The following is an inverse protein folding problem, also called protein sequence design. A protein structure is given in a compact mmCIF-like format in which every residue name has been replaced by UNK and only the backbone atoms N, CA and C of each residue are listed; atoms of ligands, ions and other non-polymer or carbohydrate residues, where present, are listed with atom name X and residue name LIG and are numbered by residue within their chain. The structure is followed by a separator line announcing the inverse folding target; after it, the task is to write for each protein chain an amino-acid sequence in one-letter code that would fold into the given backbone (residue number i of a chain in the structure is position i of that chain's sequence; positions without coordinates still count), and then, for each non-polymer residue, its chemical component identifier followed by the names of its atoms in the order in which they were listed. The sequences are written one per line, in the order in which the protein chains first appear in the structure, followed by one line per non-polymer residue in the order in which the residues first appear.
data_IF_449892611947
#
_entry.id   IF_449892611947
#
_cell.length_a   1.000
_cell.length_b   1.000
_cell.length_c   1.000
_cell.angle_alpha   90.00
_cell.angle_beta   90.00
_cell.angle_gamma   90.00
#
_symmetry.space_group_name_H-M   'P 1'
#
loop_
_entity.id
_entity.type
_entity.pdbx_description
1 polymer ?
#
# COMPACT_ATOMS: atom_id res chain seq x y z
N UNK A 1 14.39 -6.86 -5.53
CA UNK A 1 13.65 -8.42 -5.99
C UNK A 1 13.43 -8.47 -7.02
N UNK A 2 13.89 -9.33 -7.94
CA UNK A 2 13.66 -10.08 -8.90
C UNK A 2 12.71 -10.86 -8.81
N UNK A 3 11.83 -11.17 -9.57
CA UNK A 3 10.83 -12.52 -9.29
C UNK A 3 10.94 -12.61 -10.95
N UNK A 4 10.89 -13.86 -11.21
CA UNK A 4 10.67 -14.67 -12.55
C UNK A 4 10.25 -15.87 -12.96
N UNK A 5 9.68 -16.06 -13.89
CA UNK A 5 9.06 -17.47 -13.96
C UNK A 5 10.12 -18.36 -14.53
N UNK A 6 9.83 -19.90 -14.45
CA UNK A 6 10.91 -20.62 -14.62
C UNK A 6 9.89 -21.94 -15.16
N UNK A 7 10.19 -22.60 -16.59
CA UNK A 7 9.61 -23.54 -16.83
C UNK A 7 10.17 -25.09 -16.82
N UNK A 8 11.14 -24.87 -15.98
CA UNK A 8 11.97 -26.20 -15.29
C UNK A 8 11.46 -26.33 -14.06
N UNK A 9 11.81 -27.67 -14.21
CA UNK A 9 11.03 -28.59 -12.65
C UNK A 9 11.61 -28.03 -11.55
N UNK A 10 11.06 -27.95 -10.38
CA UNK A 10 11.51 -26.99 -9.02
C UNK A 10 13.50 -27.65 -8.62
N UNK A 11 13.29 -28.82 -8.88
CA UNK A 11 14.14 -29.41 -8.80
C UNK A 11 15.23 -29.61 -9.52
N UNK A 12 15.84 -28.72 -10.69
CA UNK A 12 16.50 -28.21 -11.23
C UNK A 12 16.78 -27.12 -11.81
N UNK A 13 15.85 -26.10 -10.50
CA UNK A 13 16.48 -24.78 -10.00
C UNK A 13 17.11 -24.53 -8.98
N UNK A 14 18.47 -23.99 -9.78
CA UNK A 14 19.87 -23.81 -8.79
C UNK A 14 19.29 -22.63 -7.88
N UNK A 15 18.57 -22.71 -6.79
CA UNK A 15 18.25 -21.65 -5.83
C UNK A 15 18.76 -22.42 -4.67
N UNK A 16 18.67 -21.62 -3.62
CA UNK A 16 19.48 -22.16 -2.16
C UNK A 16 18.90 -22.29 -1.42
N UNK A 17 16.90 -21.94 -0.97
CA UNK A 17 16.20 -22.17 -0.42
C UNK A 17 15.08 -22.42 -1.17
N UNK A 18 14.01 -23.75 -0.96
CA UNK A 18 12.61 -23.75 -1.29
C UNK A 18 11.73 -23.81 -0.33
N UNK A 19 10.66 -22.86 -0.99
CA UNK A 19 9.54 -22.92 0.20
C UNK A 19 8.34 -23.54 -0.49
N UNK A 20 7.85 -24.63 0.80
CA UNK A 20 7.69 -25.63 0.50
C UNK A 20 5.89 -25.56 1.74
N UNK A 21 4.87 -25.39 0.56
CA UNK A 21 3.76 -24.96 1.60
C UNK A 21 2.80 -26.18 1.80
N UNK A 22 2.38 -26.83 2.93
CA UNK A 22 1.88 -27.51 3.11
C UNK A 22 0.46 -27.79 4.08
N UNK A 23 -0.53 -28.56 3.67
CA UNK A 23 -1.79 -29.22 4.11
C UNK A 23 -2.16 -30.26 4.44
N UNK A 24 -1.19 -31.13 3.82
CA UNK A 24 -1.16 -32.04 4.28
C UNK A 24 0.09 -33.07 3.63
N UNK A 25 0.41 -34.06 4.88
CA UNK A 25 1.82 -34.34 4.74
C UNK A 25 2.05 -35.64 4.01
N UNK A 26 0.97 -36.01 3.20
CA UNK A 26 1.49 -37.36 2.19
C UNK A 26 1.74 -37.34 1.05
N UNK A 27 1.74 -35.67 0.43
CA UNK A 27 2.45 -35.80 -0.96
C UNK A 27 4.24 -35.46 -0.60
N UNK A 28 4.30 -35.66 0.75
CA UNK A 28 5.96 -35.49 0.58
C UNK A 28 6.95 -36.80 0.66
N UNK A 29 8.10 -36.83 0.30
CA UNK A 29 9.06 -38.41 0.69
C UNK A 29 8.24 -38.62 1.73
N UNK A 30 9.25 -40.28 2.09
CA UNK A 30 9.16 -41.13 3.30
C UNK A 30 9.96 -40.02 4.77
N UNK A 31 11.19 -39.99 4.14
CA UNK A 31 11.94 -39.37 5.08
C UNK A 31 11.38 -37.92 5.82
N UNK A 32 10.76 -37.01 4.92
CA UNK A 32 10.24 -35.88 4.98
C UNK A 32 9.09 -36.32 6.09
N UNK A 33 7.78 -36.61 5.49
CA UNK A 33 6.87 -37.46 6.54
C UNK A 33 7.62 -37.62 7.75
N UNK A 34 8.69 -38.42 8.61
CA UNK A 34 8.76 -39.12 9.10
C UNK A 34 9.55 -37.57 10.27
N UNK A 35 10.38 -36.46 9.29
CA UNK A 35 10.79 -35.74 10.00
C UNK A 35 9.63 -35.03 10.26
N UNK A 36 8.60 -34.47 9.81
CA UNK A 36 7.48 -33.17 10.04
C UNK A 36 6.76 -33.79 10.91
N UNK A 37 6.03 -35.46 11.22
CA UNK A 37 5.28 -36.28 12.10
C UNK A 37 5.77 -36.09 12.90
N UNK A 38 7.48 -36.21 13.31
CA UNK A 38 7.93 -36.48 14.31
C UNK A 38 7.83 -35.21 15.35
N UNK A 39 7.67 -33.89 15.25
CA UNK A 39 7.38 -32.67 15.54
C UNK A 39 5.76 -32.37 15.35
N UNK A 40 4.98 -33.13 14.71
CA UNK A 40 3.75 -32.41 15.00
C UNK A 40 3.24 -31.40 13.89
N UNK A 41 3.92 -31.57 13.33
CA UNK A 41 3.98 -29.97 12.34
C UNK A 41 2.70 -29.65 11.70
N UNK A 42 2.40 -30.34 11.17
CA UNK A 42 0.66 -29.72 10.64
C UNK A 42 -0.62 -30.08 12.19
N UNK A 43 0.21 -29.57 13.34
CA UNK A 43 -1.21 -29.76 14.49
C UNK A 43 -1.57 -28.43 14.76
N UNK A 44 -1.20 -26.92 13.66
CA UNK A 44 -1.64 -25.77 13.97
C UNK A 44 -1.09 -25.01 12.69
N UNK A 45 -2.31 -24.18 11.86
CA UNK A 45 -1.75 -23.40 11.28
C UNK A 45 -0.41 -22.61 11.05
N UNK A 46 0.24 -22.55 10.70
CA UNK A 46 1.72 -21.24 10.26
C UNK A 46 2.80 -21.39 11.48
N UNK A 47 2.73 -23.13 11.23
CA UNK A 47 4.17 -23.83 11.65
C UNK A 47 4.91 -23.79 11.20
N UNK A 48 6.65 -23.09 11.12
CA UNK A 48 7.54 -23.01 10.54
C UNK A 48 8.70 -24.00 10.96
N UNK A 49 9.39 -25.00 9.82
CA UNK A 49 10.58 -26.14 9.77
C UNK A 49 11.39 -25.48 8.39
N UNK A 50 12.26 -25.38 9.05
CA UNK A 50 13.78 -25.28 7.94
C UNK A 50 14.36 -26.29 7.99
N UNK A 51 14.64 -27.08 7.30
CA UNK A 51 15.64 -28.17 6.75
C UNK A 51 16.76 -27.71 5.84
N UNK A 52 17.59 -27.06 7.01
CA UNK A 52 19.15 -26.39 6.32
C UNK A 52 19.87 -27.20 5.66
N UNK A 53 19.76 -28.76 5.87
CA UNK A 53 20.66 -29.73 5.28
C UNK A 53 20.12 -29.98 3.75
N UNK A 54 18.49 -30.07 3.30
CA UNK A 54 18.34 -30.04 2.05
C UNK A 54 17.73 -28.79 1.42
N UNK A 55 18.04 -27.50 2.26
CA UNK A 55 17.73 -26.23 1.65
C UNK A 55 16.22 -25.82 1.51
N UNK A 56 14.99 -26.47 2.14
CA UNK A 56 13.81 -26.35 2.16
C UNK A 56 13.17 -25.82 3.45
N UNK A 57 12.65 -24.75 3.28
CA UNK A 57 11.33 -23.90 4.03
C UNK A 57 10.23 -24.47 4.22
N UNK A 58 9.65 -25.56 5.06
CA UNK A 58 8.67 -25.99 4.75
C UNK A 58 7.60 -24.98 6.32
N UNK A 59 6.45 -24.98 5.23
CA UNK A 59 4.99 -23.64 6.32
C UNK A 59 3.72 -24.66 6.19
N UNK A 60 3.58 -24.66 7.18
CA UNK A 60 1.59 -25.23 7.55
C UNK A 60 1.28 -24.52 7.11
N UNK A 61 -0.04 -24.79 6.08
CA UNK A 61 -1.36 -24.02 5.93
C UNK A 61 -3.11 -24.80 5.76
N UNK A 62 -3.26 -25.00 6.71
CA UNK A 62 -4.33 -26.27 6.57
C UNK A 62 -5.76 -25.57 6.36
N UNK A 63 -5.75 -24.45 5.68
CA UNK A 63 -6.72 -24.20 4.87
C UNK A 63 -5.84 -23.34 3.34
N UNK A 64 -5.91 -24.01 1.99
CA UNK A 64 -5.34 -23.28 1.08
C UNK A 64 -6.24 -22.16 0.61
N UNK A 65 -6.80 -21.39 1.16
CA UNK A 65 -7.40 -19.88 0.87
C UNK A 65 -6.00 -18.95 0.79
N UNK A 66 -6.95 -18.30 -0.14
CA UNK A 66 -5.33 -17.48 -0.56
C UNK A 66 -4.79 -16.37 0.27
N UNK A 67 -5.66 -15.99 1.51
CA UNK A 67 -5.16 -15.27 2.53
C UNK A 67 -4.21 -16.18 3.34
N UNK A 68 -4.08 -16.97 3.81
CA UNK A 68 -3.79 -18.20 4.30
C UNK A 68 -2.21 -18.30 3.49
N UNK A 69 -2.04 -18.55 2.32
CA UNK A 69 -1.33 -18.49 1.51
C UNK A 69 -0.53 -17.59 1.72
N UNK A 70 -1.24 -16.30 1.01
CA UNK A 70 -0.25 -14.77 1.37
C UNK A 70 0.74 -14.63 3.06
N UNK A 71 -0.31 -14.93 4.26
CA UNK A 71 0.20 -15.10 5.18
C UNK A 71 1.85 -15.88 4.95
N UNK A 72 1.38 -17.32 5.14
CA UNK A 72 2.59 -18.42 4.99
C UNK A 72 3.48 -17.80 4.16
N UNK A 73 3.55 -17.23 3.22
CA UNK A 73 4.66 -16.73 2.18
C UNK A 73 5.31 -15.48 3.02
N UNK A 74 4.74 -14.81 3.50
CA UNK A 74 5.14 -13.42 4.07
C UNK A 74 5.91 -13.63 5.57
N UNK A 75 5.64 -14.79 5.68
CA UNK A 75 5.87 -15.43 6.92
C UNK A 75 7.38 -15.87 6.77
N UNK A 76 7.38 -16.69 5.87
CA UNK A 76 8.70 -17.39 5.10
C UNK A 76 9.96 -16.55 4.83
N UNK A 77 9.47 -15.39 3.88
CA UNK A 77 10.00 -14.37 3.69
C UNK A 77 10.50 -13.81 4.60
N UNK A 78 9.85 -13.22 6.13
CA UNK A 78 10.62 -12.57 7.12
C UNK A 78 11.50 -13.55 7.87
N UNK A 79 11.06 -14.61 7.92
CA UNK A 79 12.08 -15.96 8.38
C UNK A 79 13.39 -15.70 7.62
N UNK A 80 13.43 -16.20 6.34
CA UNK A 80 14.80 -16.13 5.42
C UNK A 80 15.37 -14.63 5.29
N UNK A 81 15.17 -14.01 5.41
CA UNK A 81 15.55 -12.19 5.49
C UNK A 81 16.08 -12.40 6.78
N UNK A 82 15.84 -12.89 8.18
CA UNK A 82 16.65 -12.55 9.15
C UNK A 82 17.67 -14.07 9.04
N UNK A 83 17.86 -14.96 8.67
CA UNK A 83 18.78 -16.06 8.38
C UNK A 83 19.57 -15.60 6.68
N UNK A 84 19.94 -14.17 6.61
CA UNK A 84 20.22 -13.70 5.19
C UNK A 84 20.41 -14.66 4.29
N UNK A 85 19.07 -15.33 3.88
CA UNK A 85 19.45 -15.91 2.11
C UNK A 85 19.14 -14.90 1.07
N UNK A 86 19.94 -14.87 -0.03
CA UNK A 86 19.46 -14.32 -0.82
C UNK A 86 18.34 -14.95 -2.25
N UNK A 87 18.52 -16.04 -2.06
CA UNK A 87 18.25 -16.65 -3.14
C UNK A 87 16.99 -17.72 -3.04
N UNK A 88 15.71 -18.04 -3.27
CA UNK A 88 15.02 -18.65 -2.94
C UNK A 88 13.87 -18.56 -4.24
N UNK A 89 13.04 -20.31 -4.28
CA UNK A 89 12.36 -20.75 -5.40
C UNK A 89 10.95 -21.33 -4.40
N UNK A 90 9.90 -20.90 -5.33
CA UNK A 90 8.66 -21.76 -5.06
C UNK A 90 8.30 -22.27 -6.15
N UNK A 91 7.71 -23.51 -5.58
CA UNK A 91 6.80 -23.94 -7.21
C UNK A 91 5.25 -23.69 -7.02
N UNK A 92 4.74 -23.12 -8.50
CA UNK A 92 3.32 -22.84 -8.20
C UNK A 92 1.94 -23.77 -7.97
N UNK A 93 2.28 -25.23 -8.08
CA UNK A 93 1.74 -26.10 -7.56
C UNK A 93 2.12 -26.58 -6.13
N UNK A 94 1.27 -25.82 -5.05
CA UNK A 94 1.62 -26.33 -3.96
C UNK A 94 0.42 -27.56 -3.23
N UNK A 95 0.71 -28.40 -2.67
CA UNK A 95 -0.58 -29.84 -2.44
C UNK A 95 -1.46 -29.86 -3.36
N UNK A 96 -0.66 -30.22 -4.56
CA UNK A 96 -1.49 -30.94 -6.03
C UNK A 96 -2.41 -29.37 -6.56
N UNK A 97 -2.34 -28.64 -5.43
CA UNK A 97 -3.49 -27.06 -5.97
C UNK A 97 -2.47 -26.29 -6.84
N UNK A 98 -2.81 -25.78 -7.94
CA UNK A 98 -1.84 -24.63 -8.54
C UNK A 98 -2.22 -23.22 -7.63
N UNK A 99 -1.41 -22.36 -7.42
CA UNK A 99 -2.07 -21.46 -6.53
C UNK A 99 -1.93 -20.51 -7.47
N UNK A 100 -2.36 -19.22 -7.09
CA UNK A 100 -2.93 -17.42 -7.85
C UNK A 100 -1.12 -17.09 -8.10
N UNK A 101 -1.37 -17.03 -9.23
CA UNK A 101 0.43 -15.73 -8.91
C UNK A 101 0.19 -14.94 -8.47
N UNK A 102 -0.99 -13.77 -8.35
CA UNK A 102 -0.66 -12.58 -7.64
C UNK A 102 -1.00 -13.01 -5.99
N UNK A 103 -1.39 -14.13 -5.55
CA UNK A 103 -1.09 -14.58 -4.62
C UNK A 103 0.22 -14.78 -3.51
N UNK A 104 0.67 -15.63 -4.89
CA UNK A 104 2.44 -15.87 -4.25
C UNK A 104 3.07 -14.33 -4.34
N UNK A 105 2.70 -13.37 -5.26
CA UNK A 105 3.63 -12.38 -5.28
C UNK A 105 3.27 -11.45 -4.25
N UNK A 106 1.78 -11.31 -3.85
CA UNK A 106 1.81 -10.23 -3.04
C UNK A 106 2.23 -10.64 -1.49
N UNK A 107 2.63 -12.04 -1.51
CA UNK A 107 2.97 -12.66 -0.29
C UNK A 107 4.61 -12.35 -0.48
N UNK A 108 5.48 -12.51 -1.12
CA UNK A 108 6.59 -12.68 -1.51
C UNK A 108 6.80 -10.56 -1.64
N UNK A 109 6.03 -9.59 -2.58
CA UNK A 109 6.55 -8.66 -1.87
C UNK A 109 6.09 -7.89 -0.96
N UNK A 110 4.88 -7.89 -0.42
CA UNK A 110 4.35 -7.07 0.61
C UNK A 110 4.80 -7.68 1.83
N UNK A 111 5.36 -8.96 2.22
CA UNK A 111 5.41 -9.62 3.04
C UNK A 111 7.10 -9.21 3.59
N UNK A 112 8.03 -8.92 2.45
CA UNK A 112 9.19 -8.62 2.34
C UNK A 112 9.62 -7.15 2.56
N UNK A 113 8.21 -6.17 2.90
CA UNK A 113 8.42 -4.62 2.74
C UNK A 113 8.69 -4.69 4.12
N UNK A 114 10.04 -3.20 4.27
CA UNK A 114 10.69 -2.49 5.33
C UNK A 114 10.35 -1.63 4.61
N UNK A 115 10.13 -0.51 5.95
CA UNK A 115 10.74 0.89 5.53
C UNK A 115 11.95 1.56 6.55
N UNK A 116 12.94 1.77 5.28
CA UNK A 116 14.07 1.90 5.77
C UNK A 116 14.98 2.92 5.98
N UNK A 117 14.26 4.20 5.76
CA UNK A 117 14.38 6.09 5.06
C UNK A 117 15.15 6.84 6.75
N UNK A 118 14.96 5.61 7.16
CA UNK A 118 15.23 6.33 8.40
C UNK A 118 16.63 5.85 9.71
N UNK A 119 16.87 4.42 8.91
CA UNK A 119 17.85 3.75 9.31
C UNK A 119 18.96 4.47 9.23
N UNK A 120 20.41 3.96 9.93
CA UNK A 120 21.72 4.45 9.55
C UNK A 120 22.54 3.52 9.17
N UNK A 121 21.97 2.34 9.19
CA UNK A 121 22.89 1.21 8.71
C UNK A 121 21.51 0.26 8.11
N UNK A 122 22.17 0.51 6.08
CA UNK A 122 21.38 0.11 5.41
C UNK A 122 21.62 -1.63 5.55
N UNK A 123 21.78 -2.29 6.61
CA UNK A 123 22.20 -3.80 6.47
C UNK A 123 20.93 -4.48 4.94
N UNK A 124 21.50 -4.01 3.78
CA UNK A 124 21.39 -4.87 2.38
C UNK A 124 20.84 -6.40 2.22
N UNK A 125 20.61 -6.98 3.43
CA UNK A 125 20.57 -8.43 3.54
C UNK A 125 19.05 -8.13 2.89
N UNK A 126 18.50 -8.19 1.94
CA UNK A 126 17.52 -8.47 1.27
C UNK A 126 17.72 -9.90 -0.40
N UNK A 127 16.61 -10.64 -0.02
CA UNK A 127 16.03 -11.56 -1.03
C UNK A 127 16.41 -11.00 -2.19
N UNK A 128 17.24 -11.91 -3.12
CA UNK A 128 17.68 -10.58 -4.21
C UNK A 128 17.20 -11.67 -5.58
N UNK A 129 16.44 -12.65 -4.97
CA UNK A 129 16.07 -13.43 -6.60
C UNK A 129 14.80 -14.36 -5.81
N UNK A 130 13.80 -14.46 -6.59
CA UNK A 130 13.04 -15.38 -6.74
C UNK A 130 12.67 -16.07 -7.87
N UNK A 131 13.03 -17.49 -7.99
CA UNK A 131 12.21 -18.27 -9.34
C UNK A 131 11.23 -18.66 -8.78
N UNK A 132 9.98 -18.86 -9.30
CA UNK A 132 8.51 -19.34 -9.37
C UNK A 132 8.41 -20.73 -10.65
N UNK A 133 8.64 -21.79 -9.99
CA UNK A 133 8.41 -22.62 -10.98
C UNK A 133 7.33 -22.79 -11.59
N UNK A 134 6.80 -22.92 -12.53
CA UNK A 134 5.17 -22.92 -13.45
C UNK A 134 5.72 -24.33 -14.46
N UNK A 135 6.40 -25.48 -14.52
CA UNK A 135 6.80 -26.79 -14.59
C UNK A 135 5.07 -26.94 -15.18
N UNK A 136 4.50 -27.35 -13.85
CA UNK A 136 3.13 -28.53 -13.48
C UNK A 136 2.24 -27.60 -14.00
N UNK A 137 1.90 -26.18 -14.19
CA UNK A 137 0.81 -25.23 -14.42
C UNK A 137 0.11 -25.27 -16.01
N UNK A 138 -1.41 -25.36 -15.68
CA UNK A 138 -2.07 -25.77 -16.19
C UNK A 138 -2.16 -24.50 -17.41
N UNK A 139 -1.69 -23.08 -16.80
CA UNK A 139 -1.82 -21.97 -18.05
C UNK A 139 -0.41 -21.62 -18.64
N UNK A 140 -0.14 -21.05 -19.22
CA UNK A 140 0.55 -20.90 -20.37
C UNK A 140 1.65 -19.86 -20.20
N UNK A 141 3.05 -19.90 -20.09
CA UNK A 141 3.38 -19.29 -19.51
C UNK A 141 3.61 -17.53 -20.08
N UNK A 142 2.89 -17.19 -21.09
CA UNK A 142 2.80 -15.88 -21.22
C UNK A 142 1.65 -15.06 -20.32
N UNK A 143 0.79 -15.80 -20.36
CA UNK A 143 -0.57 -15.31 -19.24
C UNK A 143 0.05 -15.70 -17.81
N UNK A 144 0.81 -16.01 -17.51
CA UNK A 144 1.15 -16.03 -16.01
C UNK A 144 2.01 -15.04 -16.32
N UNK A 145 2.82 -14.55 -17.14
CA UNK A 145 3.71 -13.52 -17.04
C UNK A 145 2.98 -12.14 -17.35
N UNK A 146 1.90 -12.06 -17.81
CA UNK A 146 0.93 -10.94 -17.41
C UNK A 146 0.57 -10.96 -16.23
N UNK A 147 0.09 -11.69 -15.27
CA UNK A 147 -0.39 -12.04 -14.27
C UNK A 147 0.36 -11.60 -13.12
N UNK A 148 1.55 -11.78 -13.53
CA UNK A 148 2.83 -11.35 -12.66
C UNK A 148 3.25 -10.29 -12.74
N UNK A 149 2.98 -9.12 -13.83
CA UNK A 149 3.31 -7.85 -14.19
C UNK A 149 2.48 -7.32 -13.38
N UNK A 150 1.00 -7.47 -13.42
CA UNK A 150 -0.28 -7.09 -12.97
C UNK A 150 0.02 -6.87 -11.09
N UNK A 151 0.27 -8.07 -10.85
CA UNK A 151 0.84 -8.29 -9.25
C UNK A 151 1.97 -7.05 -8.83
N UNK A 152 2.68 -6.88 -9.62
CA UNK A 152 3.85 -6.33 -9.12
C UNK A 152 3.67 -4.85 -9.01
N UNK A 153 2.85 -4.35 -10.51
CA UNK A 153 2.25 -3.25 -9.98
C UNK A 153 1.65 -3.19 -9.13
N UNK A 154 0.71 -3.70 -8.95
CA UNK A 154 -0.02 -3.66 -7.73
C UNK A 154 0.96 -3.51 -6.10
N UNK A 155 1.50 -4.31 -6.03
CA UNK A 155 2.24 -4.84 -4.87
C UNK A 155 3.09 -3.37 -4.48
N UNK A 156 4.05 -3.13 -5.68
CA UNK A 156 4.82 -1.58 -5.78
C UNK A 156 4.30 -0.47 -5.25
N UNK A 157 2.53 -0.47 -5.94
CA UNK A 157 2.05 1.21 -5.75
C UNK A 157 1.33 0.97 -4.24
N UNK A 158 1.68 -0.62 -3.66
CA UNK A 158 0.85 -0.69 -1.93
C UNK A 158 2.27 -0.41 -1.83
N UNK A 159 3.16 -0.85 -1.86
CA UNK A 159 4.58 -0.17 -0.90
C UNK A 159 4.79 1.41 -0.92
N UNK A 160 4.62 1.78 -1.94
CA UNK A 160 4.67 3.24 -1.89
C UNK A 160 3.73 3.73 -0.90
N UNK A 161 2.18 3.30 -1.01
CA UNK A 161 1.57 4.53 -0.39
C UNK A 161 2.09 3.73 1.38
N UNK A 162 2.44 2.59 1.87
CA UNK A 162 3.25 2.21 3.12
C UNK A 162 4.09 3.80 3.05
N UNK A 163 5.00 3.81 2.60
CA UNK A 163 6.14 4.38 2.28
C UNK A 163 5.85 6.11 2.44
N UNK A 164 4.84 6.42 2.09
CA UNK A 164 4.28 7.25 2.15
C UNK A 164 4.02 7.96 3.89
N UNK A 165 2.67 6.84 3.98
CA UNK A 165 2.79 6.76 6.13
C UNK A 165 3.43 6.32 6.73
N UNK A 166 4.59 6.21 6.20
CA UNK A 166 5.66 5.92 7.55
C UNK A 166 6.73 7.10 7.69
N UNK A 167 6.51 7.55 6.28
CA UNK A 167 7.49 9.03 6.58
C UNK A 167 6.84 9.96 7.71
N UNK A 168 8.22 10.90 8.25
CA UNK A 168 7.90 11.45 9.08
C UNK A 168 7.00 12.57 9.12
N UNK A 169 6.18 13.37 9.86
CA UNK A 169 5.36 14.87 9.13
C UNK A 169 6.28 15.51 8.97
N UNK A 170 7.52 15.76 9.10
CA UNK A 170 8.41 16.84 9.03
C UNK A 170 9.28 16.34 7.39
N UNK A 171 9.13 15.43 6.98
CA UNK A 171 9.07 14.92 5.92
C UNK A 171 8.21 14.84 4.49
N UNK A 172 7.03 14.93 5.05
CA UNK A 172 6.04 14.48 4.14
C UNK A 172 4.99 15.55 4.72
N UNK A 173 5.13 16.51 4.59
CA UNK A 173 3.53 17.50 4.79
C UNK A 173 3.33 18.34 3.59
N UNK A 174 2.57 18.77 3.42
CA UNK A 174 1.49 19.08 2.60
C UNK A 174 1.75 19.29 1.07
N UNK A 175 2.67 20.25 0.89
CA UNK A 175 3.46 20.76 0.04
C UNK A 175 4.57 19.56 -0.69
N UNK A 176 5.38 18.50 0.14
CA UNK A 176 5.82 17.41 -0.32
C UNK A 176 4.70 16.61 -0.91
N UNK A 177 3.72 16.30 -0.44
CA UNK A 177 2.38 15.36 -1.05
C UNK A 177 2.33 16.14 -2.48
N UNK A 178 2.23 17.55 -2.59
CA UNK A 178 1.74 18.04 -3.83
C UNK A 178 2.96 17.99 -4.64
N UNK A 179 3.85 18.01 -4.49
CA UNK A 179 5.52 17.63 -5.20
C UNK A 179 5.51 16.03 -5.66
N UNK A 180 4.93 14.99 -4.57
CA UNK A 180 4.95 13.82 -5.11
C UNK A 180 3.83 13.68 -6.37
N UNK A 181 2.31 14.32 -6.22
CA UNK A 181 1.38 14.19 -7.27
C UNK A 181 2.09 14.52 -8.45
N UNK A 182 2.86 15.90 -8.21
CA UNK A 182 3.28 16.51 -9.64
C UNK A 182 4.16 15.38 -10.14
N UNK A 183 5.13 14.74 -9.70
CA UNK A 183 6.19 13.69 -9.99
C UNK A 183 5.22 12.70 -10.64
N UNK A 184 4.10 12.43 -9.94
CA UNK A 184 3.32 11.22 -10.56
C UNK A 184 3.11 11.57 -11.84
N UNK A 185 2.22 12.96 -12.07
CA UNK A 185 1.55 13.46 -12.74
C UNK A 185 2.72 13.50 -13.97
N UNK A 186 4.28 13.79 -14.00
CA UNK A 186 5.18 13.95 -14.97
C UNK A 186 5.44 12.89 -15.34
N UNK A 187 5.60 11.78 -14.54
CA UNK A 187 6.20 10.41 -14.88
C UNK A 187 5.28 9.59 -15.74
N UNK A 188 4.04 10.00 -15.43
CA UNK A 188 2.74 8.70 -16.10
C UNK A 188 1.99 9.57 -17.59
N UNK A 189 2.56 10.90 -17.43
CA UNK A 189 1.33 12.04 -18.42
C UNK A 189 0.36 12.09 -18.61
N UNK A 190 -0.09 12.61 -16.94
CA UNK A 190 -1.39 12.68 -16.42
C UNK A 190 -1.50 14.22 -16.02
N UNK A 191 -2.82 14.78 -16.24
CA UNK A 191 -3.32 16.36 -15.51
C UNK A 191 -2.89 15.85 -14.04
N UNK A 192 -2.41 17.30 -13.11
CA UNK A 192 -2.21 17.39 -11.94
C UNK A 192 -2.31 18.42 -11.67
N UNK A 193 -3.03 19.04 -11.15
CA UNK A 193 -3.49 20.91 -10.90
C UNK A 193 -2.97 20.83 -9.00
N UNK A 194 -2.70 21.77 -8.71
CA UNK A 194 -2.56 22.01 -6.87
C UNK A 194 -2.63 23.48 -7.08
N UNK A 195 -3.32 23.93 -5.84
CA UNK A 195 -4.32 24.97 -5.26
C UNK A 195 -3.57 25.44 -3.98
N UNK A 196 -3.36 26.29 -3.61
CA UNK A 196 -3.13 26.91 -2.52
C UNK A 196 -3.86 27.12 -1.41
N UNK A 197 -4.15 28.28 -0.17
CA UNK A 197 -4.68 28.73 0.39
C UNK A 197 -5.62 29.71 0.01
N UNK A 198 -4.90 30.07 -1.21
CA UNK A 198 -5.44 31.36 -1.70
C UNK A 198 -7.06 31.42 -2.31
N UNK A 199 -6.83 29.77 -3.11
CA UNK A 199 -7.76 29.29 -3.70
C UNK A 199 -8.95 28.96 -2.86
N UNK A 200 -8.51 27.82 -1.93
CA UNK A 200 -9.44 28.00 -1.05
C UNK A 200 -10.67 28.46 -0.20
N UNK A 201 -9.90 30.03 0.20
CA UNK A 201 -10.67 31.29 0.56
C UNK A 201 -11.25 31.52 -0.56
N UNK A 202 -10.84 31.87 -1.91
CA UNK A 202 -11.50 32.12 -2.80
C UNK A 202 -12.86 31.79 -3.23
N UNK A 203 -12.94 30.16 -2.96
CA UNK A 203 -13.75 29.04 -3.71
C UNK A 203 -14.86 28.67 -2.21
N UNK A 204 -14.63 29.60 -1.03
CA UNK A 204 -15.50 29.31 0.32
C UNK A 204 -14.80 27.87 0.76
N UNK A 205 -14.23 27.02 0.54
CA UNK A 205 -13.54 25.85 0.81
C UNK A 205 -12.75 26.17 2.47
N UNK A 206 -13.67 26.80 3.10
CA UNK A 206 -13.41 27.10 4.55
C UNK A 206 -13.18 26.32 5.47
N UNK A 207 -13.71 25.06 5.37
CA UNK A 207 -13.66 23.63 6.10
C UNK A 207 -12.21 23.02 6.09
N UNK A 208 -11.77 22.98 4.65
CA UNK A 208 -10.28 22.67 4.84
C UNK A 208 -9.21 23.31 5.14
N UNK A 209 -9.48 24.97 4.94
CA UNK A 209 -8.63 25.49 5.14
C UNK A 209 -8.67 26.33 6.54
N UNK A 210 -9.33 26.36 7.37
CA UNK A 210 -9.60 26.48 8.79
C UNK A 210 -8.84 25.01 9.39
N UNK A 211 -8.72 23.64 8.88
CA UNK A 211 -8.17 22.56 9.80
C UNK A 211 -6.63 23.20 9.78
N UNK A 212 -6.32 23.69 8.54
CA UNK A 212 -4.69 23.98 8.44
C UNK A 212 -4.29 25.26 8.76
N UNK A 213 -4.99 26.29 9.07
CA UNK A 213 -4.50 27.89 9.20
C UNK A 213 -3.17 27.72 9.94
N UNK A 214 -3.09 26.87 11.62
CA UNK A 214 -2.52 26.86 12.70
C UNK A 214 -1.15 26.10 11.93
N UNK A 215 -1.17 25.43 10.90
CA UNK A 215 0.61 24.88 10.86
C UNK A 215 1.35 26.36 10.06
N UNK A 216 2.56 25.77 10.24
CA UNK A 216 3.35 26.73 9.31
C UNK A 216 3.64 26.27 7.56
N UNK A 217 2.83 24.96 7.13
CA UNK A 217 3.20 24.56 6.10
C UNK A 217 1.63 24.64 5.39
N UNK A 218 1.71 25.61 4.73
CA UNK A 218 0.25 25.82 3.55
C UNK A 218 -0.55 24.66 3.06
N UNK A 219 -1.75 24.61 3.40
CA UNK A 219 -2.25 23.81 2.75
C UNK A 219 -2.68 23.54 1.60
N UNK A 220 -2.60 22.38 0.89
CA UNK A 220 -3.21 22.27 -0.36
C UNK A 220 -3.99 21.16 -1.14
N UNK A 221 -4.55 21.67 -1.95
CA UNK A 221 -5.75 20.68 -3.08
C UNK A 221 -5.11 20.37 -3.95
N UNK A 222 -4.88 18.98 -3.83
CA UNK A 222 -4.33 18.43 -5.02
C UNK A 222 -5.37 17.36 -6.16
N UNK A 223 -5.35 17.97 -7.32
CA UNK A 223 -6.36 17.20 -7.92
C UNK A 223 -5.47 16.60 -9.05
N UNK A 224 -5.72 15.02 -9.33
CA UNK A 224 -4.90 14.20 -10.59
C UNK A 224 -6.06 13.84 -11.55
N UNK A 225 -5.47 13.61 -12.07
CA UNK A 225 -6.57 13.95 -13.96
C UNK A 225 -6.19 11.98 -14.03
N UNK A 226 -6.56 11.04 -14.31
CA UNK A 226 -6.09 10.12 -15.49
C UNK A 226 -7.21 9.74 -16.60
N UNK A 227 -6.82 9.59 -17.72
CA UNK A 227 -7.75 9.50 -18.97
C UNK A 227 -7.47 8.96 -19.39
N UNK A 228 -7.98 7.55 -19.76
CA UNK A 228 -7.73 6.42 -20.58
C UNK A 228 -8.49 7.33 -22.17
N UNK A 229 -7.67 6.47 -22.99
CA UNK A 229 -8.30 7.02 -24.91
C UNK A 229 -9.68 6.83 -24.65
N UNK A 230 -10.34 5.61 -24.53
CA UNK A 230 -11.72 5.61 -24.33
C UNK A 230 -11.78 4.68 -23.10
N UNK A 231 -12.97 6.09 -22.22
CA UNK A 231 -12.96 5.26 -20.97
C UNK A 231 -14.74 4.87 -20.65
N UNK A 232 -14.58 4.03 -20.19
CA UNK A 232 -16.03 3.50 -20.05
C UNK A 232 -16.98 4.00 -18.66
N UNK A 233 -16.17 4.53 -18.25
CA UNK A 233 -17.05 5.16 -16.66
C UNK A 233 -16.19 6.23 -16.33
N UNK A 234 -16.64 7.12 -15.41
CA UNK A 234 -15.71 8.14 -14.46
C UNK A 234 -15.78 7.74 -12.68
N UNK A 235 -14.82 7.77 -12.44
CA UNK A 235 -14.62 7.46 -10.93
C UNK A 235 -13.81 8.50 -9.98
N UNK A 236 -13.74 9.11 -9.12
CA UNK A 236 -13.56 10.35 -8.12
C UNK A 236 -13.16 9.28 -6.97
N UNK A 237 -11.90 9.08 -6.23
CA UNK A 237 -11.41 9.03 -5.20
C UNK A 237 -11.12 10.27 -4.32
N UNK A 238 -11.27 10.81 -3.41
CA UNK A 238 -11.14 11.38 -2.42
C UNK A 238 -10.67 10.90 -1.39
N UNK A 239 -8.93 11.49 -1.11
CA UNK A 239 -8.37 11.28 -0.04
C UNK A 239 -8.19 12.33 1.09
N UNK A 240 -8.53 11.64 2.21
CA UNK A 240 -8.38 12.59 3.44
C UNK A 240 -6.50 12.62 3.59
N UNK A 241 -5.98 14.17 3.35
CA UNK A 241 -4.71 14.30 3.58
C UNK A 241 -4.23 15.00 4.95
N UNK A 242 -4.87 14.95 6.13
CA UNK A 242 -3.62 15.14 7.27
C UNK A 242 -2.82 14.38 7.79
N UNK A 243 -1.32 15.78 7.11
CA UNK A 243 0.00 14.75 6.75
C UNK A 243 0.53 14.85 8.57
N UNK A 244 -0.27 15.01 9.57
CA UNK A 244 0.16 15.02 11.13
C UNK A 244 -1.68 16.13 12.04
N UNK A 245 -2.00 15.42 13.01
CA UNK A 245 -3.06 15.61 13.67
C UNK A 245 -2.41 15.76 15.29
N UNK A 246 -2.67 16.64 15.51
CA UNK A 246 -2.64 16.72 17.23
C UNK A 246 -3.95 16.90 17.93
N UNK A 247 -5.37 16.60 17.01
CA UNK A 247 -6.31 17.27 17.58
C UNK A 247 -6.49 18.75 17.65
N UNK A 248 -6.06 19.34 17.00
CA UNK A 248 -6.16 21.01 17.44
C UNK A 248 -6.18 21.26 18.80
N UNK A 249 -7.50 22.47 18.78
CA UNK A 249 -7.54 22.77 20.31
C UNK A 249 -8.21 21.55 20.75
N UNK A 250 -8.79 21.03 20.46
CA UNK A 250 -9.14 19.23 21.19
C UNK A 250 -8.10 18.43 21.33
N UNK A 251 -7.16 18.84 21.52
CA UNK A 251 -5.80 18.47 22.08
C UNK A 251 -6.30 16.83 22.25
N UNK A 252 -4.95 15.61 21.60
CA UNK A 252 -5.10 14.27 21.45
C UNK A 252 -4.46 14.12 23.06
N UNK A 253 -4.85 13.01 23.67
CA UNK A 253 -3.92 12.94 25.21
C UNK A 253 -2.61 12.39 24.86
N UNK A 254 -1.98 12.10 25.73
CA UNK A 254 -0.41 11.52 25.66
C UNK A 254 -0.49 10.15 25.37
N UNK A 255 0.48 10.15 24.29
CA UNK A 255 0.31 9.00 23.69
C UNK A 255 -0.87 8.85 22.24
N UNK A 256 -1.42 9.78 22.02
CA UNK A 256 -2.76 9.14 20.86
C UNK A 256 -1.74 10.13 19.45
N UNK A 257 -0.89 10.76 19.94
CA UNK A 257 0.01 11.56 18.75
C UNK A 257 1.00 11.24 18.30
N UNK A 258 1.02 9.59 18.49
CA UNK A 258 2.57 9.46 18.55
C UNK A 258 2.53 8.45 16.75
N UNK A 259 1.33 8.05 16.35
CA UNK A 259 1.11 7.45 15.11
C UNK A 259 0.04 8.19 13.97
N UNK A 260 0.11 9.18 14.57
CA UNK A 260 -0.65 10.45 13.69
C UNK A 260 0.13 11.12 12.27
N UNK A 261 1.32 10.45 12.69
CA UNK A 261 1.29 10.84 11.02
C UNK A 261 1.18 10.06 10.03
N UNK A 262 -0.02 9.31 10.39
CA UNK A 262 -0.32 7.98 9.71
C UNK A 262 -1.71 8.74 9.33
N UNK A 263 -2.07 9.80 9.39
CA UNK A 263 -3.17 10.20 9.12
C UNK A 263 -3.62 11.08 7.64
N UNK A 264 -2.61 10.96 7.20
CA UNK A 264 -2.66 10.60 5.75
C UNK A 264 -2.87 9.77 4.90
N UNK A 265 -2.97 8.44 5.42
CA UNK A 265 -3.42 7.70 4.93
C UNK A 265 -4.40 7.48 3.46
N UNK A 266 -5.24 7.67 3.92
CA UNK A 266 -6.49 8.38 2.62
C UNK A 266 -6.10 9.00 1.91
N UNK A 267 -5.46 9.85 1.75
CA UNK A 267 -4.46 10.78 0.36
C UNK A 267 -3.55 9.87 0.31
N UNK A 268 -2.55 9.37 0.82
CA UNK A 268 -1.38 7.99 0.09
C UNK A 268 -2.04 7.11 -0.81
N UNK A 269 -3.04 6.36 -0.44
CA UNK A 269 -4.10 5.53 -0.82
C UNK A 269 -4.27 6.08 -2.34
N UNK A 270 -4.73 7.12 -2.66
CA UNK A 270 -5.16 7.85 -3.55
C UNK A 270 -3.82 8.01 -4.64
N UNK A 271 -3.06 8.47 -4.41
CA UNK A 271 -1.75 8.99 -5.01
C UNK A 271 -1.08 7.15 -5.46
N UNK A 272 -1.59 6.15 -4.64
CA UNK A 272 -0.85 4.91 -4.76
C UNK A 272 -1.93 4.41 -5.52
N UNK A 273 -3.32 4.40 -6.09
CA UNK A 273 -3.68 3.53 -6.47
C UNK A 273 -3.73 4.90 -8.37
N UNK A 274 -3.93 5.87 -8.55
CA UNK A 274 -3.88 6.49 -9.26
C UNK A 274 -1.84 5.93 -9.98
N UNK A 275 -1.17 5.58 -9.33
CA UNK A 275 0.18 5.15 -9.76
C UNK A 275 -0.07 4.10 -10.73
N UNK A 276 -0.79 2.99 -9.41
CA UNK A 276 -0.94 1.64 -10.56
C UNK A 276 -2.14 2.12 -11.51
N UNK A 277 -3.28 2.89 -11.96
CA UNK A 277 -4.11 2.82 -12.88
C UNK A 277 -3.39 3.00 -14.22
N UNK A 278 -2.18 3.86 -14.05
CA UNK A 278 -1.60 4.37 -15.02
C UNK A 278 -0.45 3.39 -15.63
N UNK A 279 0.17 2.57 -15.10
CA UNK A 279 0.43 1.15 -14.81
C UNK A 279 -0.20 0.08 -16.09
N UNK A 280 -1.13 0.03 -15.04
CA UNK A 280 -2.47 -1.15 -15.88
C UNK A 280 -2.96 -0.30 -17.15
N UNK A 281 -3.40 0.89 -17.24
CA UNK A 281 -3.82 1.28 -18.31
C UNK A 281 -5.31 0.87 -18.13
N UNK A 282 -5.77 1.09 -17.02
CA UNK A 282 -7.37 0.29 -17.03
C UNK A 282 -8.32 1.60 -17.85
N UNK A 283 -9.37 0.97 -18.77
CA UNK A 283 -10.57 1.68 -19.24
C UNK A 283 -11.14 2.82 -18.29
N UNK A 284 -11.05 3.57 -17.19
CA UNK A 284 -11.69 4.45 -16.42
C UNK A 284 -11.09 5.50 -16.49
N UNK A 285 -11.53 6.51 -16.59
CA UNK A 285 -11.03 7.92 -16.32
C UNK A 285 -11.16 7.97 -14.77
N UNK A 286 -9.90 8.54 -14.38
CA UNK A 286 -10.17 8.80 -12.65
C UNK A 286 -9.69 10.11 -12.12
N UNK A 287 -10.60 10.49 -11.48
CA UNK A 287 -9.82 11.92 -10.15
C UNK A 287 -9.82 11.49 -9.20
N UNK A 288 -8.42 11.94 -8.88
CA UNK A 288 -7.32 11.45 -7.35
C UNK A 288 -7.73 12.84 -6.59
N UNK A 289 -8.74 13.32 -6.32
CA UNK A 289 -8.28 14.60 -4.83
C UNK A 289 -8.74 14.48 -3.79
N UNK A 290 -7.05 15.29 -2.98
CA UNK A 290 -6.90 14.80 -1.79
C UNK A 290 -7.12 16.53 -1.24
N UNK A 291 -7.01 16.26 -0.25
CA UNK A 291 -6.87 17.60 0.69
C UNK A 291 -5.91 17.57 1.83
N UNK A 292 -4.13 18.28 1.22
CA UNK A 292 -3.31 18.09 2.18
C UNK A 292 -3.28 18.89 2.97
N UNK A 293 -3.52 18.57 4.54
CA UNK A 293 -3.31 19.55 4.94
C UNK A 293 -2.65 19.33 6.78
N UNK A 294 -2.23 19.97 7.62
CA UNK A 294 -1.82 20.09 8.97
C UNK A 294 -2.43 20.53 10.14
N UNK A 295 -3.07 19.80 11.25
CA UNK A 295 -4.24 19.96 12.03
C UNK A 295 -3.00 20.09 13.31
N UNK A 296 -2.78 21.75 13.78
CA UNK A 296 -1.85 22.00 14.54
C UNK A 296 -2.74 22.88 15.46
N UNK A 297 -1.78 23.11 17.00
CA UNK A 297 -2.45 23.89 18.10
C UNK A 297 -1.55 25.46 17.28
N UNK A 298 -2.19 26.31 17.59
CA UNK A 298 -1.68 27.77 17.56
C UNK A 298 -2.37 28.49 17.89
N UNK A 299 -2.39 30.09 17.48
CA UNK A 299 -2.93 31.26 17.75
C UNK A 299 -4.51 31.66 16.75
N UNK A 300 -3.84 31.19 15.93
CA UNK A 300 -4.98 30.95 14.58
C UNK A 300 -5.80 29.58 14.35
N UNK A 301 -5.84 29.01 15.20
CA UNK A 301 -6.34 27.65 14.88
C UNK A 301 -8.01 27.82 15.45
N UNK A 302 -8.57 27.37 14.63
CA UNK A 302 -10.00 26.55 14.50
C UNK A 302 -10.24 26.33 16.02
N UNK A 303 -11.56 26.65 16.52
CA UNK A 303 -12.60 26.31 17.63
C UNK A 303 -13.68 25.84 17.99
N UNK A 304 -13.96 24.80 18.96
CA UNK A 304 -15.21 24.28 19.17
C UNK A 304 -15.84 25.55 19.46
N UNK A 305 -17.14 25.76 18.68
CA UNK A 305 -17.86 26.88 18.65
C UNK A 305 -17.90 27.72 17.69
N UNK A 306 -16.26 27.49 16.88
CA UNK A 306 -16.73 28.62 15.67
C UNK A 306 -17.55 27.63 14.42
N UNK A 307 -18.11 28.51 13.19
CA UNK A 307 -19.26 28.25 12.52
C UNK A 307 -18.83 28.73 11.09
N UNK A 308 -18.15 27.22 10.55
CA UNK A 308 -17.83 27.45 9.20
C UNK A 308 -18.86 27.24 8.01
N UNK A 309 -18.04 28.40 7.21
CA UNK A 309 -18.93 28.37 5.46
C UNK A 309 -17.83 27.64 4.62
N UNK A 310 -19.03 26.36 4.23
CA UNK A 310 -18.49 25.05 3.17
C UNK A 310 -18.77 25.61 1.67
N UNK A 311 -17.98 25.52 0.73
CA UNK A 311 -18.26 25.77 -0.92
C UNK A 311 -19.34 25.49 -1.10
N UNK A 312 -19.98 24.65 -0.86
CA UNK A 312 -21.63 24.65 -1.56
C UNK A 312 -22.78 25.53 -0.42
N UNK A 313 -22.47 26.28 0.06
CA UNK A 313 -22.59 27.08 1.07
C UNK A 313 -23.55 27.15 2.12
N UNK A 314 -23.19 25.87 2.69
CA UNK A 314 -23.57 25.42 3.86
C UNK A 314 -22.93 25.78 4.88
N UNK A 315 -23.60 25.69 6.02
CA UNK A 315 -22.11 25.90 7.86
C UNK A 315 -22.36 24.85 7.89
N UNK A 316 -21.50 24.92 8.87
CA UNK A 316 -20.66 23.29 9.57
C UNK A 316 -20.20 24.15 11.42
N UNK A 317 -21.16 23.47 11.85
CA UNK A 317 -20.60 24.31 13.70
C UNK A 317 -19.69 23.27 14.08
N UNK A 318 -18.51 23.80 14.22
CA UNK A 318 -17.30 22.98 15.21
C UNK A 318 -17.78 22.31 16.12
N UNK A 319 -17.63 21.10 16.92
CA UNK A 319 -17.91 20.92 18.08
C UNK A 319 -16.62 19.98 18.45
N UNK A 320 -16.05 19.73 17.80
CA UNK A 320 -14.22 18.62 17.98
C UNK A 320 -13.35 19.42 17.37
N UNK A 321 -12.46 19.80 17.30
CA UNK A 321 -11.33 19.94 16.12
C UNK A 321 -10.36 18.86 15.92
N UNK A 322 -10.64 17.55 16.60
CA UNK A 322 -10.13 16.08 16.49
C UNK A 322 -11.13 15.76 15.32
N UNK A 323 -11.64 16.16 14.73
CA UNK A 323 -12.82 15.79 13.72
C UNK A 323 -12.72 16.48 12.43
N UNK A 324 -11.39 16.53 12.27
CA UNK A 324 -10.59 17.89 11.36
C UNK A 324 -10.74 17.04 9.83
N UNK A 325 -10.84 15.12 9.80
CA UNK A 325 -11.08 15.15 8.50
C UNK A 325 -12.11 14.87 7.98
N UNK A 326 -13.57 15.03 8.42
CA UNK A 326 -14.77 15.25 7.73
C UNK A 326 -14.81 16.95 7.54
N UNK A 327 -14.12 17.64 8.61
CA UNK A 327 -14.13 18.78 7.48
C UNK A 327 -13.30 19.03 6.02
N UNK A 328 -12.28 18.45 5.42
CA UNK A 328 -11.38 18.72 4.72
C UNK A 328 -11.70 17.31 3.72
N UNK A 329 -13.08 16.91 3.83
CA UNK A 329 -13.68 15.71 2.92
C UNK A 329 -14.72 16.13 2.72
N UNK A 330 -15.62 17.20 3.25
CA UNK A 330 -16.79 18.09 3.10
C UNK A 330 -16.01 19.22 1.95
N UNK A 331 -15.64 19.67 1.86
CA UNK A 331 -14.66 20.52 0.58
C UNK A 331 -14.18 19.99 -0.67
N UNK A 332 -13.45 19.18 -0.37
CA UNK A 332 -12.88 18.19 -1.48
C UNK A 332 -14.02 17.35 -2.21
N UNK A 333 -14.90 16.99 -1.39
CA UNK A 333 -16.36 16.37 -1.86
C UNK A 333 -17.40 17.27 -2.63
N UNK A 334 -17.16 18.76 -2.47
CA UNK A 334 -18.12 19.66 -3.01
C UNK A 334 -17.07 20.38 -4.30
N UNK A 335 -15.82 20.35 -3.90
CA UNK A 335 -14.95 20.55 -4.92
C UNK A 335 -15.53 19.86 -6.06
N UNK A 336 -15.22 18.07 -5.98
CA UNK A 336 -15.35 17.29 -6.83
C UNK A 336 -16.96 16.84 -8.05
N UNK A 337 -17.74 17.73 -7.47
CA UNK A 337 -19.08 18.00 -8.21
C UNK A 337 -19.14 18.99 -9.22
N UNK A 338 -18.13 20.00 -8.81
CA UNK A 338 -18.05 21.19 -9.62
C UNK A 338 -17.26 20.80 -10.59
N UNK A 339 -15.58 20.19 -10.32
CA UNK A 339 -14.47 19.34 -11.40
C UNK A 339 -15.24 19.15 -12.40
N UNK A 340 -16.10 18.32 -12.48
CA UNK A 340 -16.72 17.54 -13.56
C UNK A 340 -17.48 18.30 -14.80
N UNK A 341 -17.80 19.55 -14.34
CA UNK A 341 -18.09 20.80 -15.04
C UNK A 341 -17.33 21.22 -16.00
N UNK A 342 -16.07 21.26 -15.97
CA UNK A 342 -15.03 22.17 -16.50
C UNK A 342 -14.36 20.90 -17.75
N UNK A 343 -14.88 20.21 -17.96
CA UNK A 343 -14.38 18.90 -19.53
C UNK A 343 -15.86 18.38 -20.40
#
# INVERSE_FOLDING_TARGET
MNITLNKKNIHNIKSSVEIIILNKIKHLCKNEKELLDNINFLRKSFNTHFDIKNGKLYFSCLKLKDENIKTAISTAIKFLKNIKIENIKIDIIQCKKELNIQTIVEGLVLGSYEFLKYKSSQNNQSIKNIEISIFNSKKQKDELEVDLKKALIICNSVNYTKDIVNSSPEDYYPQIMANDALEIAKNKNIKCQIFGEDYLKENNMNAMYSVGIASRHESKLIHLIYTPKNPIAKIVLVGKGVTYDTGGMSLKREGGMVSMKCDKAGAASVLGIIHALCDLNLPFEVHGIIGAVENMIGGDAYKPGDVLKVANGKTIEVTNTDAEGRLVLADCLTYSTFAHRFH
#
